data_IF_109509702241
#
_entry.id   IF_109509702241
#
_cell.length_a   1.000
_cell.length_b   1.000
_cell.length_c   1.000
_cell.angle_alpha   90.00
_cell.angle_beta   90.00
_cell.angle_gamma   90.00
#
_symmetry.space_group_name_H-M   'P 1'
#
loop_
_entity.id
_entity.type
_entity.pdbx_description
1 polymer ?
#
# COMPACT_ATOMS: atom_id res chain seq x y z
N UNK A 1 7.74 16.89 20.79
CA UNK A 1 7.09 15.93 19.98
C UNK A 1 7.92 14.65 19.36
N UNK A 2 7.41 13.93 19.95
CA UNK A 2 8.09 12.34 19.57
C UNK A 2 6.93 11.27 19.29
N UNK A 3 7.26 11.31 18.03
CA UNK A 3 6.27 10.21 17.54
C UNK A 3 7.36 8.60 17.59
N UNK A 4 6.93 7.64 17.75
CA UNK A 4 7.47 6.53 18.15
C UNK A 4 6.20 5.21 17.22
N UNK A 5 6.58 4.51 16.29
CA UNK A 5 5.49 3.58 15.91
C UNK A 5 5.40 2.42 16.14
N UNK A 6 4.08 1.92 16.70
CA UNK A 6 3.40 1.17 17.72
C UNK A 6 2.13 0.42 17.04
N UNK A 7 2.47 -0.94 16.39
CA UNK A 7 1.45 -1.54 15.99
C UNK A 7 -0.29 -1.44 16.87
N UNK A 8 0.64 -2.16 17.82
CA UNK A 8 -0.43 -2.69 19.27
C UNK A 8 -0.72 -1.72 20.05
N UNK A 9 -0.34 -0.36 20.69
CA UNK A 9 -0.70 0.43 21.69
C UNK A 9 -0.46 1.49 21.14
N UNK A 10 -0.98 2.78 20.36
CA UNK A 10 -0.78 3.91 20.57
C UNK A 10 -1.51 5.04 20.01
N UNK A 11 -0.86 6.54 20.03
CA UNK A 11 -1.51 7.69 19.49
C UNK A 11 -2.39 7.73 18.08
N UNK A 12 -3.45 8.67 18.23
CA UNK A 12 -4.44 9.25 17.36
C UNK A 12 -3.54 8.92 15.68
N UNK A 13 -2.39 9.22 15.52
CA UNK A 13 -1.67 9.10 14.38
C UNK A 13 -1.11 7.06 14.07
N UNK A 14 -1.07 6.46 15.50
CA UNK A 14 -0.45 5.21 15.09
C UNK A 14 -1.85 4.49 14.55
N UNK A 15 -3.05 4.56 15.53
CA UNK A 15 -4.07 4.05 15.24
C UNK A 15 -4.96 4.60 13.34
N UNK A 16 -4.74 5.14 13.17
CA UNK A 16 -4.35 6.16 11.51
C UNK A 16 -3.63 4.91 10.58
N UNK A 17 -2.74 5.40 11.11
CA UNK A 17 -1.88 4.36 9.87
C UNK A 17 -1.61 2.80 10.11
N UNK A 18 -2.48 2.26 11.02
CA UNK A 18 -2.77 1.09 11.27
C UNK A 18 -4.10 0.56 10.27
N UNK A 19 -4.87 1.66 10.47
CA UNK A 19 -6.31 1.51 9.44
C UNK A 19 -6.54 2.21 8.12
N UNK A 20 -5.44 2.99 8.09
CA UNK A 20 -5.10 2.99 6.77
C UNK A 20 -4.27 2.10 6.03
N UNK A 21 -3.14 1.70 6.29
CA UNK A 21 -2.74 0.41 5.87
C UNK A 21 -3.25 -0.91 5.89
N UNK A 22 -4.91 -0.53 6.25
CA UNK A 22 -5.81 -1.66 5.95
C UNK A 22 -6.62 -1.62 4.39
N UNK A 23 -6.78 -0.45 4.02
CA UNK A 23 -7.26 0.61 3.19
C UNK A 23 -6.20 0.12 1.83
N UNK A 24 -5.34 0.43 2.44
CA UNK A 24 -3.97 -0.08 1.12
C UNK A 24 -3.94 -1.22 0.77
N UNK A 25 -4.07 -2.30 1.92
CA UNK A 25 -4.23 -3.36 1.32
C UNK A 25 -5.55 -4.07 0.55
N UNK A 26 -6.90 -3.54 0.99
CA UNK A 26 -7.40 -3.68 -0.05
C UNK A 26 -7.86 -3.03 -1.26
N UNK A 27 -6.82 -2.25 -1.49
CA UNK A 27 -6.49 -1.49 -3.07
C UNK A 27 -5.43 -2.65 -4.05
N UNK A 28 -4.57 -3.21 -2.42
CA UNK A 28 -3.44 -4.24 -3.55
C UNK A 28 -3.66 -5.04 -3.87
N UNK A 29 -4.95 -5.82 -3.08
CA UNK A 29 -5.66 -7.10 -3.04
C UNK A 29 -6.21 -7.00 -4.57
N UNK A 30 -6.92 -5.82 -4.38
CA UNK A 30 -7.88 -5.81 -5.53
C UNK A 30 -7.12 -5.72 -6.99
N UNK A 31 -6.12 -4.68 -6.83
CA UNK A 31 -5.00 -4.84 -8.15
C UNK A 31 -4.78 -6.56 -8.45
N UNK A 32 -3.90 -6.90 -7.71
CA UNK A 32 -3.49 -8.29 -7.94
C UNK A 32 -4.56 -9.16 -8.48
N UNK A 33 -5.96 -9.04 -7.65
CA UNK A 33 -6.84 -9.60 -7.82
C UNK A 33 -7.50 -9.76 -9.86
N UNK A 34 -7.93 -8.55 -9.99
CA UNK A 34 -8.06 -8.13 -11.35
C UNK A 34 -7.05 -8.51 -12.56
N UNK A 35 -5.88 -8.51 -12.08
CA UNK A 35 -5.12 -8.49 -12.90
C UNK A 35 -4.47 -10.63 -13.26
N UNK A 36 -5.48 -11.28 -12.47
CA UNK A 36 -5.01 -12.46 -12.26
C UNK A 36 -4.03 -12.84 -11.41
N UNK A 37 -3.07 -12.58 -10.95
CA UNK A 37 -1.53 -12.42 -9.68
C UNK A 37 -2.25 -12.98 -8.47
N UNK A 38 -1.41 -13.99 -8.41
CA UNK A 38 -1.69 -14.55 -6.51
C UNK A 38 -1.04 -13.63 -5.80
N UNK A 39 -1.67 -13.61 -4.58
CA UNK A 39 -1.42 -12.77 -3.62
C UNK A 39 0.10 -13.54 -3.10
N UNK A 40 0.53 -14.76 -3.37
CA UNK A 40 1.31 -15.69 -2.79
C UNK A 40 2.91 -15.22 -2.94
N UNK A 41 3.23 -14.63 -4.55
CA UNK A 41 3.96 -14.45 -5.44
C UNK A 41 4.79 -13.07 -4.80
N UNK A 42 5.37 -12.93 -3.50
CA UNK A 42 5.90 -11.89 -2.87
C UNK A 42 7.31 -11.91 -3.56
N UNK A 43 8.12 -10.36 -3.82
CA UNK A 43 9.25 -10.65 -4.03
C UNK A 43 9.83 -9.55 -3.28
N UNK A 44 9.48 -8.88 -2.03
CA UNK A 44 10.61 -8.55 -1.10
C UNK A 44 9.37 -8.61 0.23
N UNK A 45 8.29 -8.87 0.68
CA UNK A 45 8.15 -9.10 1.49
C UNK A 45 8.00 -10.67 2.06
N UNK A 46 8.81 -11.38 3.10
CA UNK A 46 9.27 -12.97 2.88
C UNK A 46 8.31 -13.73 2.80
N UNK A 47 8.98 -14.57 2.10
CA UNK A 47 8.41 -15.95 1.40
C UNK A 47 7.03 -16.48 2.29
N UNK A 48 7.50 -16.91 3.38
CA UNK A 48 6.77 -17.22 4.64
C UNK A 48 5.25 -16.37 5.08
N UNK A 49 4.99 -15.34 4.53
CA UNK A 49 3.85 -14.74 4.80
C UNK A 49 3.01 -14.59 3.79
N UNK A 50 1.48 -15.17 4.37
CA UNK A 50 0.99 -15.59 3.25
C UNK A 50 0.01 -14.31 2.74
N UNK A 51 0.08 -14.32 1.41
CA UNK A 51 -0.62 -13.06 0.52
C UNK A 51 0.54 -11.74 0.63
N UNK A 52 1.89 -12.10 1.25
CA UNK A 52 3.09 -10.97 0.66
C UNK A 52 2.89 -10.15 -0.15
N UNK A 53 2.90 -10.47 -1.63
CA UNK A 53 2.59 -9.66 -2.41
C UNK A 53 1.75 -8.13 -2.31
N UNK A 54 0.26 -8.75 -1.44
CA UNK A 54 -0.32 -7.60 -0.92
C UNK A 54 0.08 -6.50 -0.49
N UNK A 55 1.17 -6.50 0.20
CA UNK A 55 2.49 -5.75 0.97
C UNK A 55 3.20 -5.28 0.06
N UNK A 56 3.80 -5.55 -0.27
CA UNK A 56 4.64 -5.31 -1.74
C UNK A 56 3.92 -4.43 -2.49
N UNK A 57 2.87 -4.39 -2.60
CA UNK A 57 2.36 -3.44 -3.83
C UNK A 57 1.56 -2.27 -2.78
N UNK A 58 0.84 -2.64 -1.83
CA UNK A 58 0.46 -1.53 -0.68
C UNK A 58 1.54 -0.35 0.02
N UNK A 59 3.27 -0.83 -0.36
CA UNK A 59 4.02 -0.58 -0.20
C UNK A 59 4.46 1.05 -1.41
N UNK A 60 3.88 0.63 -2.64
CA UNK A 60 3.40 1.77 -3.67
C UNK A 60 3.02 3.17 -3.12
N UNK A 61 2.04 3.16 -2.21
CA UNK A 61 1.21 4.54 -1.63
C UNK A 61 1.63 4.53 0.03
N UNK A 62 1.79 3.62 0.75
CA UNK A 62 1.94 3.52 1.95
C UNK A 62 2.23 5.23 2.40
N UNK A 63 3.58 5.16 1.74
CA UNK A 63 4.37 6.28 2.86
C UNK A 63 4.18 7.26 1.95
N UNK A 64 3.57 7.23 0.38
CA UNK A 64 3.25 8.46 0.06
C UNK A 64 1.73 9.07 0.60
N UNK A 65 0.73 8.85 0.70
CA UNK A 65 -0.43 8.80 0.81
C UNK A 65 -1.39 8.63 2.55
N UNK A 66 -0.51 7.21 2.66
CA UNK A 66 -1.03 6.68 3.98
C UNK A 66 -0.81 7.62 4.93
N UNK A 67 0.55 7.74 5.33
CA UNK A 67 1.42 8.11 6.54
C UNK A 67 1.14 9.12 6.14
N UNK A 68 1.07 10.59 5.62
CA UNK A 68 1.08 12.00 5.71
C UNK A 68 -0.67 12.38 6.04
N UNK A 69 -1.50 11.54 5.44
CA UNK A 69 -2.85 11.87 5.78
C UNK A 69 -3.19 11.13 6.94
N UNK A 70 -2.27 10.00 7.87
CA UNK A 70 -2.80 9.89 8.89
C UNK A 70 -2.48 10.88 10.50
N UNK A 71 -1.12 11.35 10.08
CA UNK A 71 -0.71 12.65 10.40
C UNK A 71 -1.30 14.16 10.62
N UNK A 72 -1.78 14.30 9.31
CA UNK A 72 -2.73 15.53 9.20
C UNK A 72 -4.17 15.16 10.00
N UNK A 73 -4.94 14.14 9.83
CA UNK A 73 -5.75 13.84 10.27
C UNK A 73 -5.95 13.64 11.74
N UNK A 74 -4.94 12.59 12.36
CA UNK A 74 -4.63 13.07 13.61
C UNK A 74 -4.15 14.03 14.94
N UNK A 75 -3.28 15.54 13.82
CA UNK A 75 -3.68 16.59 14.42
C UNK A 75 -4.88 17.07 14.29
N UNK A 76 -5.81 17.26 13.37
CA UNK A 76 -6.96 17.80 13.30
C UNK A 76 -7.87 16.83 14.07
N UNK A 77 -7.79 15.94 14.86
CA UNK A 77 -8.61 15.58 16.33
C UNK A 77 -9.65 14.79 15.31
N UNK A 78 -9.31 14.20 13.74
CA UNK A 78 -10.58 13.34 13.13
C UNK A 78 -10.94 12.26 14.25
N UNK A 79 -12.29 11.49 13.79
CA UNK A 79 -12.80 10.17 14.35
C UNK A 79 -12.18 9.39 13.07
N UNK A 80 -12.09 8.22 13.35
CA UNK A 80 -11.95 7.35 12.54
C UNK A 80 -12.73 7.13 11.12
N UNK A 81 -14.17 7.19 11.19
CA UNK A 81 -14.86 7.63 9.72
C UNK A 81 -14.61 8.57 9.08
N UNK A 82 -14.13 10.02 9.47
CA UNK A 82 -13.77 10.95 8.87
C UNK A 82 -12.12 10.84 7.96
N UNK A 83 -11.44 10.36 9.06
CA UNK A 83 -10.24 9.90 8.56
C UNK A 83 -10.52 8.63 7.13
N UNK A 84 -11.24 7.82 7.52
CA UNK A 84 -11.53 6.72 6.44
C UNK A 84 -11.94 7.46 5.31
N UNK A 85 -13.00 8.32 5.39
CA UNK A 85 -13.40 9.15 4.09
C UNK A 85 -12.30 10.15 3.45
N UNK A 86 -11.79 10.46 4.02
CA UNK A 86 -10.71 11.69 3.60
C UNK A 86 -9.75 10.52 3.08
N UNK A 87 -9.08 10.04 3.63
CA UNK A 87 -8.09 9.12 2.78
C UNK A 87 -8.80 8.11 1.49
N UNK A 88 -9.72 7.15 1.44
CA UNK A 88 -10.47 7.27 0.53
C UNK A 88 -10.80 8.23 -1.07
N UNK A 89 -11.01 9.02 -0.34
CA UNK A 89 -11.18 11.13 -1.12
C UNK A 89 -9.76 10.77 -2.14
N UNK A 90 -8.73 10.93 -1.06
CA UNK A 90 -7.16 11.01 -1.65
C UNK A 90 -7.07 9.76 -2.07
N UNK A 91 -7.12 8.60 -1.82
CA UNK A 91 -6.60 7.72 -2.83
C UNK A 91 -7.12 7.84 -4.37
N UNK A 92 -8.75 8.09 -4.45
CA UNK A 92 -9.07 8.77 -5.52
C UNK A 92 -8.76 10.26 -6.69
N UNK A 93 -8.84 11.05 -5.84
CA UNK A 93 -7.76 12.46 -6.02
C UNK A 93 -6.79 12.31 -6.80
N UNK A 94 -5.85 11.78 -6.13
CA UNK A 94 -4.24 10.88 -6.76
C UNK A 94 -4.10 9.27 -7.17
N UNK A 95 -5.48 9.08 -7.77
CA UNK A 95 -5.55 7.87 -8.53
C UNK A 95 -4.48 7.09 -8.21
N UNK A 96 -4.57 6.41 -7.01
CA UNK A 96 -3.74 5.49 -6.46
C UNK A 96 -4.47 3.69 -7.20
N UNK A 97 -5.19 3.59 -7.44
CA UNK A 97 -5.39 2.15 -7.85
C UNK A 97 -5.06 2.16 -9.23
N UNK A 98 -5.06 3.33 -9.81
CA UNK A 98 -4.80 2.93 -11.25
C UNK A 98 -2.92 2.91 -11.22
N UNK A 99 -2.13 4.09 -10.62
CA UNK A 99 -0.99 3.86 -10.39
C UNK A 99 -0.79 1.99 -10.08
N UNK A 100 -0.83 1.79 -8.98
CA UNK A 100 -0.88 0.52 -8.65
C UNK A 100 -1.18 -0.88 -9.76
N UNK A 101 -1.99 -0.91 -10.40
CA UNK A 101 -2.33 -1.60 -12.04
C UNK A 101 -0.77 -1.18 -12.87
N UNK A 102 -0.95 0.25 -12.80
CA UNK A 102 0.43 0.67 -13.95
C UNK A 102 1.80 -0.51 -13.68
N UNK A 103 2.17 -0.07 -11.89
CA UNK A 103 3.39 -0.39 -11.69
C UNK A 103 3.30 -2.00 -11.46
N UNK A 104 2.67 -2.84 -11.72
CA UNK A 104 2.33 -4.12 -11.43
C UNK A 104 2.34 -4.52 -12.67
N UNK A 105 2.12 -4.12 -13.57
CA UNK A 105 2.10 -4.72 -15.01
C UNK A 105 3.29 -4.18 -15.73
N UNK A 106 3.64 -3.05 -15.64
CA UNK A 106 5.21 -2.66 -15.69
C UNK A 106 6.54 -3.87 -15.64
N UNK A 107 6.21 -4.12 -13.96
CA UNK A 107 7.19 -5.34 -14.02
C UNK A 107 6.64 -6.02 -13.95
N UNK A 108 5.40 -7.10 -14.37
CA UNK A 108 5.02 -8.02 -14.85
C UNK A 108 5.52 -8.23 -16.55
N UNK A 109 5.48 -7.31 -17.30
CA UNK A 109 5.80 -7.01 -18.99
C UNK A 109 6.96 -6.77 -18.91
N UNK A 110 8.15 -6.55 -18.41
CA UNK A 110 9.24 -6.42 -18.51
C UNK A 110 9.79 -7.76 -19.34
N UNK A 111 10.12 -7.11 -20.81
CA UNK A 111 11.26 -7.87 -21.30
C UNK A 111 12.52 -7.86 -20.55
N UNK A 112 13.13 -9.19 -20.42
CA UNK A 112 15.03 -9.24 -20.55
C UNK A 112 14.96 -9.76 -21.73
N UNK A 113 16.76 -8.85 -22.21
CA UNK A 113 16.97 -9.52 -23.24
C UNK A 113 17.74 -10.92 -22.75
N UNK A 114 17.39 -11.57 -24.30
CA UNK A 114 17.96 -12.88 -23.86
C UNK A 114 19.54 -12.26 -23.80
N UNK A 115 19.97 -13.56 -22.62
CA UNK A 115 21.73 -13.25 -22.08
C UNK A 115 22.07 -14.91 -23.05
N UNK A 116 21.55 -14.73 -24.58
CA UNK A 116 22.09 -15.75 -25.34
C UNK A 116 23.45 -15.25 -25.93
N UNK A 117 23.61 -13.56 -26.17
CA UNK A 117 24.59 -13.17 -27.10
C UNK A 117 25.47 -13.05 -26.62
N UNK A 118 26.10 -13.62 -24.90
CA UNK A 118 27.22 -13.61 -24.36
C UNK A 118 27.99 -14.70 -24.04
N UNK A 119 27.96 -16.22 -24.61
CA UNK A 119 28.54 -17.32 -24.62
C UNK A 119 28.92 -17.77 -26.01
#
# INVERSE_FOLDING_TARGET
>A
LSFERNPEQGDLANDFLNHGNYLAYGLSATTLWVLGISHSFAVMHGKTRRGALVFDVADLIKDAVVLPWAFICAKEGATEQEFRQQLLQKFTDYRCLDWMFDQVKLQACKSFPNLESEL
#
